data_IF_795550804813
#
_entry.id   IF_795550804813
#
_cell.length_a   1.000
_cell.length_b   1.000
_cell.length_c   1.000
_cell.angle_alpha   90.00
_cell.angle_beta   90.00
_cell.angle_gamma   90.00
#
_symmetry.space_group_name_H-M   'P 1'
#
loop_
_entity.id
_entity.type
_entity.pdbx_description
1 polymer ?
#
# COMPACT_ATOMS: atom_id res chain seq x y z
N UNK A 1 43.84 -32.89 76.92
CA UNK A 1 43.12 -32.53 75.88
C UNK A 1 43.98 -31.92 74.43
N UNK A 2 43.79 -32.87 73.66
CA UNK A 2 43.51 -33.16 72.00
C UNK A 2 44.58 -31.95 71.24
N UNK A 3 45.18 -33.19 70.32
CA UNK A 3 45.90 -32.36 68.74
C UNK A 3 46.85 -31.18 68.72
N UNK A 4 47.85 -32.23 68.20
CA UNK A 4 48.99 -32.18 67.11
C UNK A 4 48.84 -31.12 66.12
N UNK A 5 49.65 -30.44 65.40
CA UNK A 5 50.97 -31.00 65.08
C UNK A 5 50.14 -30.75 63.31
N UNK A 6 51.38 -29.36 62.80
CA UNK A 6 51.99 -29.53 61.59
C UNK A 6 52.35 -28.03 60.30
N UNK A 7 53.62 -27.58 60.66
CA UNK A 7 53.82 -26.88 59.39
C UNK A 7 53.58 -27.09 58.21
N UNK A 8 53.79 -26.44 57.00
CA UNK A 8 54.14 -25.99 56.37
C UNK A 8 52.87 -25.81 54.80
N UNK A 9 52.29 -25.16 54.70
CA UNK A 9 52.12 -24.76 53.12
C UNK A 9 51.98 -23.77 52.06
N UNK A 10 52.68 -23.92 50.72
CA UNK A 10 53.13 -22.99 50.17
C UNK A 10 52.32 -22.35 49.55
N UNK A 11 52.67 -20.73 49.57
CA UNK A 11 51.37 -20.19 48.64
C UNK A 11 51.90 -20.76 46.97
N UNK A 12 50.87 -20.93 46.09
CA UNK A 12 50.50 -21.13 44.87
C UNK A 12 49.61 -20.05 44.44
N UNK A 13 50.42 -19.05 43.64
CA UNK A 13 49.68 -17.95 43.09
C UNK A 13 49.29 -18.70 41.53
N UNK A 14 47.95 -18.50 41.51
CA UNK A 14 47.29 -19.29 39.95
C UNK A 14 47.76 -18.28 38.71
N UNK A 15 49.20 -18.24 38.09
CA UNK A 15 48.95 -17.52 36.90
C UNK A 15 48.01 -18.14 35.89
N UNK A 16 46.97 -17.05 36.06
CA UNK A 16 45.99 -17.46 34.74
C UNK A 16 46.25 -16.81 33.26
N UNK A 17 46.88 -17.72 32.48
CA UNK A 17 47.38 -17.26 31.17
C UNK A 17 45.64 -17.18 30.68
N UNK A 18 45.28 -16.14 30.31
CA UNK A 18 44.15 -15.78 29.21
C UNK A 18 45.20 -15.59 28.20
N UNK A 19 44.55 -16.88 27.47
CA UNK A 19 45.13 -16.96 25.94
C UNK A 19 43.76 -16.20 25.58
N UNK A 20 44.44 -14.66 24.74
CA UNK A 20 43.81 -14.22 23.91
C UNK A 20 43.85 -14.81 22.42
N UNK A 21 42.84 -15.80 22.20
CA UNK A 21 43.09 -16.18 20.78
C UNK A 21 42.49 -14.95 19.91
N UNK A 22 44.10 -14.90 19.01
CA UNK A 22 44.01 -13.50 18.06
C UNK A 22 43.10 -13.72 16.83
N UNK A 23 42.40 -13.37 16.57
CA UNK A 23 41.23 -13.98 15.31
C UNK A 23 42.47 -14.20 13.96
N UNK A 24 42.67 -15.71 13.90
CA UNK A 24 43.65 -15.43 12.58
C UNK A 24 43.33 -14.82 11.42
N UNK A 25 44.05 -13.89 10.31
CA UNK A 25 44.26 -13.51 9.37
C UNK A 25 43.34 -14.42 8.18
N UNK A 26 43.19 -15.57 8.42
CA UNK A 26 42.56 -16.05 7.47
C UNK A 26 41.32 -16.12 7.89
N UNK A 27 40.42 -16.14 8.89
CA UNK A 27 39.18 -16.09 9.39
C UNK A 27 38.53 -14.12 8.99
N UNK A 28 39.25 -13.46 8.92
CA UNK A 28 38.70 -11.82 8.60
C UNK A 28 38.87 -11.88 6.98
N UNK A 29 39.31 -12.62 5.85
CA UNK A 29 39.35 -12.91 4.93
C UNK A 29 38.16 -13.55 4.36
N UNK A 30 37.94 -14.64 5.24
CA UNK A 30 36.65 -15.23 4.87
C UNK A 30 35.32 -15.06 5.36
N UNK A 31 35.57 -13.92 6.55
CA UNK A 31 34.23 -13.28 7.08
C UNK A 31 33.95 -12.09 6.05
N UNK A 32 35.06 -11.46 5.60
CA UNK A 32 34.64 -10.08 4.51
C UNK A 32 34.10 -10.42 3.09
N UNK A 33 33.75 -11.88 2.88
CA UNK A 33 33.02 -12.07 1.64
C UNK A 33 31.63 -13.03 2.28
N UNK A 34 31.77 -13.26 2.97
CA UNK A 34 30.75 -13.60 3.62
C UNK A 34 29.94 -12.63 3.90
N UNK A 35 30.14 -11.77 4.72
CA UNK A 35 29.15 -10.34 5.16
C UNK A 35 29.02 -9.76 3.65
N UNK A 36 29.89 -9.22 2.46
CA UNK A 36 29.24 -9.05 1.18
C UNK A 36 28.19 -9.50 0.89
N UNK A 37 28.41 -11.14 0.95
CA UNK A 37 27.65 -11.84 0.20
C UNK A 37 25.69 -12.00 0.96
N UNK A 38 25.89 -11.73 2.26
CA UNK A 38 24.30 -11.69 3.09
C UNK A 38 24.32 -10.27 3.07
N UNK A 39 24.94 -8.96 2.29
CA UNK A 39 24.74 -7.77 2.13
C UNK A 39 24.00 -7.95 0.79
N UNK A 40 24.33 -8.64 -0.28
CA UNK A 40 23.94 -8.70 -1.76
C UNK A 40 22.87 -9.10 -1.59
N UNK A 41 22.46 -10.48 -1.05
CA UNK A 41 21.51 -11.03 -0.78
C UNK A 41 20.28 -10.33 -0.29
N UNK A 42 20.86 -9.48 0.30
CA UNK A 42 19.65 -8.65 1.70
C UNK A 42 19.04 -7.12 0.42
N UNK A 43 19.93 -6.88 -0.21
CA UNK A 43 19.96 -5.20 -1.29
C UNK A 43 19.03 -6.87 -2.51
N UNK A 44 19.29 -7.92 -2.81
CA UNK A 44 18.59 -8.34 -3.94
C UNK A 44 16.50 -8.40 -3.33
N UNK A 45 16.67 -8.83 -2.32
CA UNK A 45 15.84 -9.42 -1.20
C UNK A 45 15.41 -7.76 -1.47
N UNK A 46 15.31 -6.72 -1.22
CA UNK A 46 14.59 -5.63 -1.05
C UNK A 46 14.49 -5.06 -2.07
N UNK A 47 15.50 -5.48 -3.46
CA UNK A 47 15.27 -5.23 -4.72
C UNK A 47 13.90 -5.68 -4.94
N UNK A 48 13.60 -6.79 -4.89
CA UNK A 48 12.35 -7.87 -5.18
C UNK A 48 11.16 -7.20 -4.81
N UNK A 49 11.07 -7.17 -3.25
CA UNK A 49 10.02 -6.63 -2.54
C UNK A 49 9.64 -5.56 -3.07
N UNK A 50 10.50 -3.98 -3.33
CA UNK A 50 10.33 -3.28 -3.87
C UNK A 50 9.82 -2.75 -5.01
N UNK A 51 10.34 -3.75 -6.02
CA UNK A 51 9.24 -4.04 -7.32
C UNK A 51 8.02 -4.64 -7.49
N UNK A 52 7.97 -5.58 -6.47
CA UNK A 52 6.37 -5.95 -6.48
C UNK A 52 5.31 -5.32 -6.01
N UNK A 53 6.07 -4.54 -4.95
CA UNK A 53 4.98 -3.84 -4.01
C UNK A 53 4.95 -2.76 -5.42
N UNK A 54 5.71 -1.75 -6.12
CA UNK A 54 5.65 -1.13 -7.24
C UNK A 54 4.29 -1.43 -8.15
N UNK A 55 4.95 -3.01 -8.40
CA UNK A 55 3.91 -3.40 -9.49
C UNK A 55 2.19 -3.39 -9.03
N UNK A 56 2.21 -4.23 -7.63
CA UNK A 56 0.97 -3.99 -7.00
C UNK A 56 0.17 -3.15 -6.96
N UNK A 57 0.85 -1.62 -6.65
CA UNK A 57 0.44 -0.19 -6.57
C UNK A 57 -0.18 0.14 -7.30
N UNK A 58 0.84 0.01 -8.68
CA UNK A 58 0.51 0.34 -9.95
C UNK A 58 -0.93 -0.40 -10.49
N UNK A 59 -0.96 -1.75 -10.49
CA UNK A 59 -2.15 -2.46 -10.66
C UNK A 59 -3.32 -1.69 -10.00
N UNK A 60 -3.09 -1.75 -8.41
CA UNK A 60 -4.54 -1.17 -7.88
C UNK A 60 -4.56 -0.01 -8.38
N UNK A 61 -4.15 1.09 -8.96
CA UNK A 61 -3.85 2.44 -9.01
C UNK A 61 -4.79 1.97 -10.78
N UNK A 62 -4.32 1.15 -11.47
CA UNK A 62 -4.89 0.98 -12.75
C UNK A 62 -6.72 0.16 -12.79
N UNK A 63 -7.02 -0.49 -11.74
CA UNK A 63 -8.32 -0.63 -11.26
C UNK A 63 -8.97 0.30 -10.76
N UNK A 64 -8.44 1.42 -10.57
CA UNK A 64 -8.79 2.56 -9.84
C UNK A 64 -9.53 3.53 -10.87
N UNK A 65 -8.38 3.63 -12.12
CA UNK A 65 -8.45 4.68 -13.19
C UNK A 65 -10.03 3.64 -13.90
N UNK A 66 -9.99 2.76 -14.03
CA UNK A 66 -10.66 1.65 -14.93
C UNK A 66 -12.03 2.09 -14.40
N UNK A 67 -11.98 1.88 -12.85
CA UNK A 67 -13.17 2.26 -12.63
C UNK A 67 -13.56 3.68 -12.91
N UNK A 68 -13.24 5.12 -12.81
CA UNK A 68 -13.02 5.95 -13.41
C UNK A 68 -13.36 6.15 -14.39
N UNK A 69 -13.06 5.46 -15.35
CA UNK A 69 -13.47 5.33 -17.09
C UNK A 69 -14.85 4.75 -16.95
N UNK A 70 -14.90 3.26 -15.95
CA UNK A 70 -16.62 3.03 -16.01
C UNK A 70 -17.75 3.71 -15.99
N UNK A 71 -17.09 4.49 -14.71
CA UNK A 71 -18.50 5.74 -13.70
C UNK A 71 -18.48 6.73 -14.55
N UNK A 72 -17.48 7.24 -15.90
CA UNK A 72 -17.90 8.29 -16.71
C UNK A 72 -18.68 8.02 -17.56
N UNK A 73 -18.33 6.77 -18.03
CA UNK A 73 -19.06 6.51 -19.13
C UNK A 73 -20.60 5.99 -18.79
N UNK A 74 -21.19 5.81 -17.55
CA UNK A 74 -21.92 5.46 -16.89
C UNK A 74 -23.37 6.91 -17.03
N UNK A 75 -22.44 8.01 -16.52
CA UNK A 75 -22.85 9.26 -16.17
C UNK A 75 -23.13 10.15 -17.67
N UNK A 76 -22.27 9.98 -18.37
CA UNK A 76 -22.01 10.94 -19.15
C UNK A 76 -23.35 10.07 -20.22
N UNK A 77 -23.69 8.70 -20.30
CA UNK A 77 -25.10 8.07 -21.01
C UNK A 77 -26.39 8.73 -20.41
N UNK A 78 -26.31 8.24 -18.75
CA UNK A 78 -27.25 9.55 -18.34
C UNK A 78 -27.56 11.16 -18.52
N UNK A 79 -26.44 11.83 -18.51
CA UNK A 79 -26.71 13.25 -18.53
C UNK A 79 -26.63 13.75 -20.29
N UNK A 80 -26.55 12.31 -21.21
CA UNK A 80 -26.52 12.71 -22.75
C UNK A 80 -25.52 13.43 -23.01
N UNK A 81 -24.54 13.87 -22.34
CA UNK A 81 -23.40 14.91 -22.63
C UNK A 81 -22.16 13.85 -24.21
N UNK A 82 -21.92 14.65 -24.78
CA UNK A 82 -21.60 14.39 -26.01
C UNK A 82 -20.10 15.45 -25.92
N UNK A 83 -20.00 16.39 -25.51
CA UNK A 83 -18.82 17.61 -25.32
C UNK A 83 -18.05 16.89 -24.07
N UNK A 84 -16.49 17.54 -24.82
CA UNK A 84 -15.31 17.17 -23.53
C UNK A 84 -14.80 15.87 -22.90
N UNK A 85 -15.42 15.14 -24.28
CA UNK A 85 -15.43 13.76 -23.73
C UNK A 85 -14.02 12.62 -23.55
N UNK A 86 -12.91 13.54 -24.45
CA UNK A 86 -11.52 13.37 -23.91
C UNK A 86 -11.28 13.71 -22.51
N UNK A 87 -11.15 15.25 -22.60
CA UNK A 87 -11.15 16.14 -21.50
C UNK A 87 -11.51 15.10 -20.11
N UNK A 88 -12.74 14.68 -19.80
CA UNK A 88 -13.61 13.83 -18.75
C UNK A 88 -12.60 12.87 -18.53
N UNK A 89 -12.70 12.15 -19.90
CA UNK A 89 -12.04 10.76 -19.58
C UNK A 89 -10.65 10.92 -19.12
N UNK A 90 -9.80 11.89 -19.41
CA UNK A 90 -8.18 11.91 -19.19
C UNK A 90 -8.57 12.22 -17.92
N UNK A 91 -9.20 13.22 -17.36
CA UNK A 91 -9.15 13.58 -16.08
C UNK A 91 -9.76 12.52 -15.03
N UNK A 92 -10.97 11.44 -15.44
CA UNK A 92 -11.80 10.71 -14.67
C UNK A 92 -10.40 9.08 -14.53
N UNK A 93 -9.74 9.12 -15.09
CA UNK A 93 -8.60 7.92 -15.75
C UNK A 93 -7.74 8.22 -14.42
N UNK A 94 -6.64 9.76 -14.96
CA UNK A 94 -5.60 10.60 -13.88
C UNK A 94 -6.05 10.52 -12.72
N UNK A 95 -6.98 11.13 -12.41
CA UNK A 95 -6.96 11.60 -11.08
C UNK A 95 -6.97 10.68 -9.95
N UNK A 96 -7.98 9.38 -10.51
CA UNK A 96 -7.98 8.47 -9.09
C UNK A 96 -6.52 7.63 -9.22
N UNK A 97 -5.88 7.41 -10.76
CA UNK A 97 -4.81 6.91 -10.17
C UNK A 97 -4.05 6.97 -9.57
N UNK A 98 -3.51 8.43 -9.75
CA UNK A 98 -2.60 8.91 -9.05
C UNK A 98 -3.31 9.23 -7.62
N UNK A 99 -4.55 9.68 -7.40
CA UNK A 99 -5.15 9.79 -5.67
C UNK A 99 -4.58 8.62 -5.27
N UNK A 100 -5.33 7.27 -6.03
CA UNK A 100 -4.63 5.59 -5.85
C UNK A 100 -3.20 5.72 -5.17
N UNK A 101 -2.58 5.73 -5.80
CA UNK A 101 -1.04 5.67 -5.80
C UNK A 101 -0.82 6.53 -4.43
N UNK A 102 -0.77 7.50 -4.39
CA UNK A 102 -0.32 8.39 -3.36
C UNK A 102 -0.93 8.20 -2.23
N UNK A 103 -2.04 7.92 -1.85
CA UNK A 103 -2.98 7.77 -0.47
C UNK A 103 -2.13 6.12 -0.17
N UNK A 104 -2.52 5.29 -1.30
CA UNK A 104 -1.84 3.70 -0.62
C UNK A 104 -0.54 3.78 -0.25
N UNK A 105 0.28 4.66 -0.82
CA UNK A 105 1.81 4.73 -0.14
C UNK A 105 1.91 5.75 1.58
N UNK A 106 0.77 6.40 1.49
CA UNK A 106 0.66 7.45 2.78
C UNK A 106 0.39 6.58 3.47
N UNK A 107 -1.21 6.05 3.20
CA UNK A 107 -2.03 5.21 4.45
C UNK A 107 -1.52 3.74 4.58
N UNK A 108 -0.79 3.17 3.40
CA UNK A 108 -0.46 1.47 3.39
C UNK A 108 0.67 1.41 3.75
N UNK A 109 1.47 2.03 2.69
CA UNK A 109 3.03 1.46 2.64
C UNK A 109 3.56 1.99 3.53
N UNK A 110 3.84 3.51 4.13
CA UNK A 110 4.84 4.29 5.00
C UNK A 110 4.42 3.73 6.33
N UNK A 111 2.93 3.88 6.73
CA UNK A 111 2.40 3.00 7.66
C UNK A 111 2.85 1.40 8.37
N UNK A 112 3.03 0.49 7.22
CA UNK A 112 3.12 -0.82 7.64
C UNK A 112 4.67 -0.69 7.64
N UNK A 113 5.87 0.42 7.01
CA UNK A 113 7.33 0.48 7.31
C UNK A 113 7.42 0.73 8.79
N UNK A 114 6.64 1.14 8.99
CA UNK A 114 6.73 2.39 10.56
C UNK A 114 6.74 1.17 11.40
N UNK A 115 6.22 -0.30 11.53
CA UNK A 115 5.95 -1.06 12.37
C UNK A 115 4.60 -1.02 13.12
N UNK A 116 3.72 -0.01 12.61
CA UNK A 116 3.10 0.19 13.78
C UNK A 116 1.38 -0.96 13.40
N UNK A 117 1.29 -1.78 12.66
CA UNK A 117 0.29 -2.35 11.88
C UNK A 117 0.27 -3.73 11.94
N UNK A 118 -1.11 -4.56 12.20
CA UNK A 118 -1.62 -5.70 12.13
C UNK A 118 -1.81 -5.75 10.78
N UNK A 119 -1.68 -7.29 10.11
CA UNK A 119 -2.64 -7.98 9.09
C UNK A 119 -4.04 -7.05 8.52
N UNK A 120 -4.73 -7.00 9.71
CA UNK A 120 -6.61 -6.52 9.49
C UNK A 120 -6.12 -5.09 9.23
N UNK A 121 -5.13 -4.28 10.08
CA UNK A 121 -5.25 -3.26 9.72
C UNK A 121 -4.78 -2.61 8.38
N UNK A 122 -3.56 -3.63 8.05
CA UNK A 122 -3.23 -3.22 6.13
C UNK A 122 -4.75 -4.00 5.56
N UNK A 123 -5.21 -4.88 5.60
CA UNK A 123 -5.94 -4.75 5.16
C UNK A 123 -7.64 -3.97 4.88
N UNK A 124 -7.70 -3.29 6.12
CA UNK A 124 -8.82 -2.28 6.50
C UNK A 124 -8.11 -0.93 5.79
N UNK A 125 -7.46 -0.29 5.98
CA UNK A 125 -6.48 0.41 5.16
C UNK A 125 -6.39 0.26 3.45
N UNK A 126 -5.94 -0.92 2.83
CA UNK A 126 -5.94 -1.28 1.74
C UNK A 126 -7.32 -0.79 1.25
N UNK A 127 -8.53 -1.56 1.75
CA UNK A 127 -9.69 -1.77 1.14
C UNK A 127 -10.06 0.05 1.52
N UNK A 128 -10.30 0.79 2.03
CA UNK A 128 -11.00 2.23 2.57
C UNK A 128 -10.11 2.85 1.36
N UNK A 129 -8.74 3.21 1.01
CA UNK A 129 -7.96 3.57 -0.12
C UNK A 129 -9.21 2.91 -1.33
N UNK A 130 -9.19 1.86 -1.42
CA UNK A 130 -9.89 1.44 -2.89
C UNK A 130 -11.09 1.82 -2.74
N UNK A 131 -12.08 1.92 -1.60
CA UNK A 131 -13.28 2.43 -1.98
C UNK A 131 -13.49 3.84 -1.95
N UNK A 132 -12.43 5.03 -1.68
CA UNK A 132 -12.19 5.90 -1.04
C UNK A 132 -11.75 7.02 -3.01
N UNK A 133 -10.58 6.48 -3.25
CA UNK A 133 -10.13 6.75 -4.05
C UNK A 133 -10.59 6.14 -5.52
N UNK A 134 -11.06 4.37 -5.18
CA UNK A 134 -11.53 3.68 -6.36
C UNK A 134 -13.07 4.14 -6.66
N UNK A 135 -13.80 4.37 -5.73
CA UNK A 135 -15.51 4.55 -6.06
C UNK A 135 -15.66 5.96 -5.78
N UNK A 136 -15.57 6.34 -4.57
CA UNK A 136 -15.96 7.23 -4.12
C UNK A 136 -15.33 8.91 -5.14
N UNK A 137 -14.31 9.24 -4.73
CA UNK A 137 -13.70 9.92 -6.03
C UNK A 137 -14.23 10.47 -7.30
N UNK A 138 -13.92 8.95 -8.05
CA UNK A 138 -14.47 8.99 -9.41
C UNK A 138 -15.88 9.14 -9.38
N UNK A 139 -16.59 8.75 -8.31
CA UNK A 139 -18.77 9.26 -8.78
C UNK A 139 -18.32 10.42 -8.26
N UNK A 140 -17.88 11.43 -7.32
CA UNK A 140 -18.57 12.36 -7.10
C UNK A 140 -17.47 13.30 -8.64
N UNK A 141 -16.44 12.76 -8.61
CA UNK A 141 -16.01 13.94 -10.03
C UNK A 141 -16.63 13.72 -11.54
N UNK A 142 -16.95 12.78 -11.36
CA UNK A 142 -17.87 11.97 -12.61
C UNK A 142 -19.11 13.12 -12.54
N UNK A 143 -20.03 12.65 -11.64
CA UNK A 143 -21.34 13.73 -11.75
C UNK A 143 -21.25 14.86 -11.47
N UNK A 144 -20.05 15.82 -10.65
CA UNK A 144 -20.28 16.99 -10.69
C UNK A 144 -19.44 17.45 -11.79
N UNK A 145 -19.01 16.91 -12.67
CA UNK A 145 -18.02 16.87 -14.36
C UNK A 145 -19.19 17.08 -15.51
N UNK A 146 -19.71 16.27 -15.53
CA UNK A 146 -20.94 15.19 -16.20
C UNK A 146 -21.69 16.86 -16.14
N UNK A 147 -22.75 16.72 -14.82
CA UNK A 147 -23.67 17.13 -14.78
C UNK A 147 -23.79 18.74 -14.69
N UNK A 148 -22.25 18.96 -14.52
CA UNK A 148 -22.30 20.74 -14.88
C UNK A 148 -22.25 20.74 -16.42
N UNK A 149 -21.73 20.01 -16.97
CA UNK A 149 -21.53 20.14 -18.44
C UNK A 149 -22.86 19.89 -19.52
N UNK A 150 -23.85 18.83 -18.50
CA UNK A 150 -25.32 18.72 -19.17
C UNK A 150 -26.14 19.90 -18.91
N UNK A 151 -25.97 21.11 -17.72
CA UNK A 151 -26.48 21.88 -17.61
C UNK A 151 -25.94 23.54 -18.58
N UNK A 152 -24.82 23.01 -18.51
CA UNK A 152 -23.95 24.50 -19.46
C UNK A 152 -24.43 24.34 -20.75
N UNK A 153 -24.53 23.19 -21.33
CA UNK A 153 -25.16 22.64 -22.61
C UNK A 153 -26.72 22.05 -22.55
N UNK A 154 -27.45 22.14 -21.86
CA UNK A 154 -28.59 22.18 -22.29
C UNK A 154 -29.06 20.41 -22.25
N UNK A 155 -28.12 19.52 -22.19
CA UNK A 155 -28.71 17.80 -22.89
C UNK A 155 -29.60 17.57 -21.57
N UNK A 156 -30.30 18.00 -20.52
CA UNK A 156 -31.05 17.27 -19.41
C UNK A 156 -31.70 18.61 -19.44
N UNK A 157 -33.52 18.48 -19.26
CA UNK A 157 -34.27 19.09 -18.28
C UNK A 157 -33.54 19.80 -17.33
N UNK A 158 -34.07 21.53 -17.54
CA UNK A 158 -33.51 22.49 -16.65
C UNK A 158 -34.20 21.99 -15.06
N UNK A 159 -33.68 22.31 -14.12
CA UNK A 159 -34.06 21.73 -12.80
C UNK A 159 -34.68 23.08 -12.12
N UNK A 160 -35.97 22.80 -11.94
CA UNK A 160 -37.25 23.86 -10.99
C UNK A 160 -36.09 25.26 -9.69
N UNK A 161 -35.79 26.19 -10.13
CA UNK A 161 -35.58 27.05 -9.30
C UNK A 161 -34.32 26.65 -8.01
N UNK A 162 -33.15 26.84 -8.67
CA UNK A 162 -31.84 26.48 -7.69
C UNK A 162 -31.54 25.39 -7.19
N UNK A 163 -32.17 23.88 -7.18
CA UNK A 163 -32.36 22.99 -6.76
C UNK A 163 -31.35 22.17 -7.39
N UNK A 164 -30.50 22.54 -8.23
CA UNK A 164 -29.63 22.19 -9.81
C UNK A 164 -29.01 20.52 -8.56
N UNK A 165 -28.53 20.50 -8.03
CA UNK A 165 -27.45 19.15 -7.26
C UNK A 165 -28.68 17.98 -6.83
N UNK A 166 -29.37 18.82 -6.30
CA UNK A 166 -30.61 17.42 -5.54
C UNK A 166 -31.70 17.04 -7.00
N UNK A 167 -31.62 17.64 -7.97
CA UNK A 167 -32.25 17.27 -9.30
C UNK A 167 -31.20 16.12 -9.83
N UNK A 168 -30.10 16.87 -9.89
CA UNK A 168 -29.22 15.74 -10.84
C UNK A 168 -29.11 14.44 -9.78
N UNK A 169 -28.67 14.53 -8.38
CA UNK A 169 -29.03 13.36 -7.76
C UNK A 169 -29.84 12.50 -7.79
N UNK A 170 -31.03 12.82 -7.94
CA UNK A 170 -32.39 12.27 -8.31
C UNK A 170 -32.42 11.53 -9.32
N UNK A 171 -31.80 12.02 -10.86
CA UNK A 171 -31.91 11.98 -12.16
C UNK A 171 -30.65 10.67 -12.39
N UNK A 172 -29.93 10.59 -11.28
CA UNK A 172 -28.58 9.66 -11.22
C UNK A 172 -28.53 8.88 -10.00
N UNK A 173 -30.22 9.05 -9.74
CA UNK A 173 -30.51 7.35 -8.31
C UNK A 173 -30.10 6.10 -8.56
N UNK A 174 -30.52 6.10 -10.28
CA UNK A 174 -30.12 4.16 -10.31
C UNK A 174 -28.74 3.92 -10.54
N UNK A 175 -28.36 5.00 -11.24
CA UNK A 175 -26.63 4.86 -11.47
C UNK A 175 -25.97 4.61 -10.49
N UNK A 176 -26.25 5.56 -9.14
CA UNK A 176 -25.56 5.68 -7.65
C UNK A 176 -26.07 4.21 -7.52
N UNK A 177 -26.70 3.63 -7.56
CA UNK A 177 -27.15 2.00 -7.56
C UNK A 177 -26.20 0.91 -8.06
N UNK A 178 -26.03 1.36 -9.53
CA UNK A 178 -25.23 0.54 -10.31
C UNK A 178 -23.87 0.53 -9.55
N UNK A 179 -23.21 2.02 -9.52
CA UNK A 179 -21.66 1.63 -8.76
C UNK A 179 -21.44 1.11 -7.80
N UNK A 180 -22.66 -0.39 -7.13
CA UNK A 180 -22.07 -1.22 -6.51
C UNK A 180 -21.01 -2.22 -6.64
N UNK A 181 -21.37 -2.35 -8.18
CA UNK A 181 -20.33 -3.15 -9.22
C UNK A 181 -18.84 -3.00 -9.11
N UNK A 182 -18.46 -1.62 -9.07
CA UNK A 182 -16.76 -1.05 -8.75
C UNK A 182 -16.75 -0.94 -7.50
N UNK A 183 -17.80 -0.60 -6.47
CA UNK A 183 -17.90 -0.81 -5.24
C UNK A 183 -17.01 -2.69 -4.50
N UNK A 184 -18.32 -3.89 -4.58
CA UNK A 184 -17.76 -4.89 -4.53
C UNK A 184 -16.27 -5.19 -4.71
N UNK A 185 -16.06 -5.16 -6.32
CA UNK A 185 -14.88 -4.92 -7.17
C UNK A 185 -13.41 -4.42 -6.13
N UNK A 186 -13.55 -3.19 -6.21
CA UNK A 186 -12.54 -2.23 -5.48
C UNK A 186 -12.55 -2.50 -3.88
N UNK A 187 -13.67 -3.51 -3.47
CA UNK A 187 -13.09 -3.70 -2.07
C UNK A 187 -12.38 -5.02 -2.33
N UNK A 188 -12.70 -6.01 -3.34
CA UNK A 188 -12.52 -7.44 -3.41
C UNK A 188 -11.10 -7.65 -3.56
N UNK A 189 -10.56 -6.38 -4.44
CA UNK A 189 -9.07 -6.01 -5.18
C UNK A 189 -8.35 -5.19 -3.73
N UNK A 190 -8.87 -4.28 -2.97
CA UNK A 190 -8.34 -3.51 -2.03
C UNK A 190 -8.15 -5.07 -0.81
N UNK A 191 -8.72 -5.62 -0.26
CA UNK A 191 -8.66 -6.54 0.46
C UNK A 191 -7.25 -7.73 0.20
N UNK A 192 -7.49 -8.04 -1.27
CA UNK A 192 -6.75 -8.99 -1.54
C UNK A 192 -5.23 -8.41 -1.94
N UNK A 193 -5.19 -7.39 -2.17
CA UNK A 193 -3.98 -6.13 -2.25
C UNK A 193 -3.12 -6.08 -1.16
N UNK A 194 -4.11 -5.45 -0.04
CA UNK A 194 -3.37 -5.61 1.38
C UNK A 194 -3.13 -6.98 1.91
N UNK A 195 -4.01 -7.87 1.75
CA UNK A 195 -3.40 -9.48 2.49
C UNK A 195 -2.05 -9.76 1.47
N UNK A 196 -1.49 -9.38 0.31
CA UNK A 196 -0.61 -9.93 -0.86
C UNK A 196 0.51 -8.98 0.01
N UNK A 197 0.04 -7.56 0.01
CA UNK A 197 1.28 -6.39 0.44
C UNK A 197 1.66 -6.85 1.96
N UNK A 198 1.44 -7.21 2.78
CA UNK A 198 1.14 -7.45 4.20
C UNK A 198 2.14 -9.01 3.83
N UNK A 199 2.08 -9.87 3.49
CA UNK A 199 2.17 -11.31 3.43
C UNK A 199 3.60 -10.88 2.75
N UNK A 200 4.23 -10.13 1.79
CA UNK A 200 5.24 -9.98 1.15
C UNK A 200 6.31 -9.30 1.92
N UNK A 201 5.92 -8.46 2.64
CA UNK A 201 6.17 -7.74 3.59
C UNK A 201 6.73 -8.89 5.25
N UNK A 202 6.04 -9.47 5.43
CA UNK A 202 6.43 -10.38 6.93
C UNK A 202 7.44 -11.47 6.34
N UNK A 203 7.21 -11.68 4.80
CA UNK A 203 8.42 -13.15 4.10
C UNK A 203 9.41 -12.09 4.44
N UNK A 204 10.09 -10.58 3.94
CA UNK A 204 10.80 -10.14 4.18
C UNK A 204 11.68 -9.87 5.59
N UNK A 205 10.47 -9.61 6.14
CA UNK A 205 11.38 -9.30 7.58
C UNK A 205 11.87 -10.82 8.08
N UNK A 206 11.31 -12.18 7.94
CA UNK A 206 11.74 -13.38 8.29
C UNK A 206 12.60 -13.45 7.75
N UNK A 207 13.47 -13.31 6.66
CA UNK A 207 14.53 -13.22 5.75
C UNK A 207 15.44 -12.85 6.57
N UNK A 208 15.12 -11.29 6.91
CA UNK A 208 16.00 -10.64 7.37
C UNK A 208 16.34 -10.82 8.83
N UNK A 209 15.36 -11.65 9.14
CA UNK A 209 15.90 -11.91 11.15
C UNK A 209 16.62 -13.52 11.01
N UNK A 210 16.17 -14.12 10.12
CA UNK A 210 16.88 -15.57 10.23
C UNK A 210 18.36 -15.71 9.71
N UNK A 211 19.01 -14.52 9.33
CA UNK A 211 20.52 -14.12 8.98
C UNK A 211 20.81 -13.30 9.85
#
# INVERSE_FOLDING_TARGET
PVKALLLPQDIKIPTYTHGQSRPSLGDAKLRKPVVIEIIEKKIECLRKEKTLNIYGTLTFGTTAAFSGMLTNFIFRHRFKVTHDVLKTYASLTALPFLSTIVSYKLLVTDALYSGNISQEECVLRSSLVGIACGVLHPTALAFSKNGRLAFKYHTVPLPPKGRVLLYSLLLCHSEIKAMVIPLILQTTFGIFHGLQHYAIFESTLEKTVQN
#
